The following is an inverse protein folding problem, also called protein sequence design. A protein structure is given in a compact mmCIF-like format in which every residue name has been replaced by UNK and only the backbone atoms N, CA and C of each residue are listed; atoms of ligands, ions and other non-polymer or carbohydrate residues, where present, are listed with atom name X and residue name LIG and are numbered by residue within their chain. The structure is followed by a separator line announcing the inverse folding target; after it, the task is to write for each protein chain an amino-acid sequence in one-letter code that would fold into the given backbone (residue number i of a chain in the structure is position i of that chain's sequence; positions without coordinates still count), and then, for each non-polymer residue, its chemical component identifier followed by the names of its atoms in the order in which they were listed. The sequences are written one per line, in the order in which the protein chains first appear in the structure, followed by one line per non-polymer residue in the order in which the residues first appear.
data_IF_016869866313
#
_entry.id   IF_016869866313
#
_cell.length_a   1.000
_cell.length_b   1.000
_cell.length_c   1.000
_cell.angle_alpha   90.00
_cell.angle_beta   90.00
_cell.angle_gamma   90.00
#
_symmetry.space_group_name_H-M   'P 1'
#
loop_
_entity.id
_entity.type
_entity.pdbx_description
1 polymer ?
#
# COMPACT_ATOMS: atom_id res chain seq x y z
N UNK A 1 -3.92 -11.65 29.24
CA UNK A 1 -4.30 -11.25 27.78
C UNK A 1 -5.13 -12.57 27.14
N UNK A 2 -6.37 -12.39 26.81
CA UNK A 2 -6.78 -13.48 26.11
C UNK A 2 -6.16 -13.64 24.54
N UNK A 3 -5.52 -14.54 23.71
CA UNK A 3 -5.35 -14.72 22.58
C UNK A 3 -6.17 -14.01 21.22
N UNK A 4 -7.54 -14.01 21.56
CA UNK A 4 -8.72 -13.11 20.82
C UNK A 4 -8.17 -11.34 20.98
N UNK A 5 -7.94 -11.24 22.31
CA UNK A 5 -7.84 -9.68 22.73
C UNK A 5 -6.30 -9.32 22.02
N UNK A 6 -5.19 -9.92 22.28
CA UNK A 6 -4.09 -10.26 21.90
C UNK A 6 -4.24 -9.87 19.89
N UNK A 7 -4.59 -10.58 19.44
CA UNK A 7 -5.43 -10.90 17.87
C UNK A 7 -5.75 -9.44 17.70
N UNK A 8 -6.93 -8.83 18.50
CA UNK A 8 -7.34 -7.37 18.21
C UNK A 8 -6.57 -6.75 17.92
N UNK A 9 -5.79 -6.26 19.22
CA UNK A 9 -4.63 -5.51 19.58
C UNK A 9 -3.78 -5.23 17.99
N UNK A 10 -3.30 -6.78 18.13
CA UNK A 10 -1.87 -6.33 16.99
C UNK A 10 -2.78 -6.05 15.58
N UNK A 11 -3.99 -6.68 15.04
CA UNK A 11 -4.63 -6.28 13.81
C UNK A 11 -5.19 -5.07 14.22
N UNK A 12 -5.31 -4.31 15.16
CA UNK A 12 -5.61 -2.95 15.54
C UNK A 12 -4.01 -1.83 14.84
N UNK A 13 -3.36 -2.53 15.37
CA UNK A 13 -2.19 -1.70 15.17
C UNK A 13 -1.65 -1.90 13.76
N UNK A 14 -1.98 -2.74 13.13
CA UNK A 14 -1.80 -2.98 11.62
C UNK A 14 -2.36 -2.17 10.51
N UNK A 15 -3.55 -2.53 11.25
CA UNK A 15 -4.50 -1.25 10.32
C UNK A 15 -4.11 0.55 10.37
N UNK A 16 -3.42 0.65 12.12
CA UNK A 16 -3.44 1.95 12.07
C UNK A 16 -1.58 1.85 11.69
N UNK A 17 -0.58 1.75 11.38
CA UNK A 17 0.56 1.44 10.62
C UNK A 17 0.16 1.49 9.09
N UNK A 18 -0.72 0.34 8.64
CA UNK A 18 -1.03 0.42 7.03
C UNK A 18 -1.69 2.06 6.49
N UNK A 19 -2.04 2.56 7.25
CA UNK A 19 -2.96 3.93 7.24
C UNK A 19 -1.86 4.99 7.30
N UNK A 20 -0.73 5.15 8.28
CA UNK A 20 -0.21 6.07 8.83
C UNK A 20 0.33 7.25 7.50
N UNK A 21 1.02 6.74 7.19
CA UNK A 21 1.17 7.75 5.58
C UNK A 21 -0.13 8.84 5.04
N UNK A 22 -0.99 7.89 4.91
CA UNK A 22 -1.91 8.56 4.15
C UNK A 22 -2.51 9.69 5.61
N UNK A 23 -2.77 9.27 6.70
CA UNK A 23 -3.15 10.14 7.73
C UNK A 23 -2.03 11.43 8.11
N UNK A 24 -0.59 11.18 7.84
CA UNK A 24 0.50 12.38 7.79
C UNK A 24 -0.33 13.19 6.29
N UNK A 25 -0.09 12.50 5.50
CA UNK A 25 -0.70 13.30 4.02
C UNK A 25 -1.71 14.14 4.45
N UNK A 26 -2.84 13.71 5.09
CA UNK A 26 -4.31 14.39 5.20
C UNK A 26 -3.55 15.72 6.55
N UNK A 27 -2.95 15.46 7.08
CA UNK A 27 -2.35 16.40 7.95
C UNK A 27 -1.50 17.61 7.76
N UNK A 28 -0.09 17.08 7.04
CA UNK A 28 0.65 17.86 6.57
C UNK A 28 1.06 17.99 4.76
N UNK A 29 0.03 18.37 4.39
CA UNK A 29 -0.04 18.34 2.73
C UNK A 29 0.33 20.01 2.44
N UNK A 30 1.34 20.41 2.03
CA UNK A 30 1.89 21.95 1.75
C UNK A 30 1.38 22.20 0.58
N UNK A 31 0.53 21.82 -0.26
CA UNK A 31 -0.14 22.30 -1.21
C UNK A 31 -1.83 22.66 -0.74
N UNK A 32 -1.09 24.03 -1.30
CA UNK A 32 -2.52 25.10 -1.16
C UNK A 32 -3.60 25.23 -1.72
N UNK A 33 -3.44 24.34 -3.57
CA UNK A 33 -4.69 24.25 -4.06
C UNK A 33 -5.42 22.73 -4.39
N UNK A 34 -6.25 22.33 -3.92
CA UNK A 34 -6.95 21.41 -3.98
C UNK A 34 -6.67 20.92 -5.60
N UNK A 35 -6.26 19.30 -5.30
CA UNK A 35 -5.49 18.65 -6.63
C UNK A 35 -7.28 18.07 -7.23
N UNK A 36 -6.90 17.40 -8.12
CA UNK A 36 -7.77 16.68 -8.80
C UNK A 36 -8.36 15.74 -8.26
N UNK A 37 -9.62 15.27 -7.76
CA UNK A 37 -10.16 13.91 -7.03
C UNK A 37 -9.49 12.51 -7.42
N UNK A 38 -9.56 12.14 -8.70
CA UNK A 38 -8.60 11.00 -9.58
C UNK A 38 -6.95 11.24 -9.01
N UNK A 39 -6.67 12.14 -8.63
CA UNK A 39 -4.98 12.24 -8.26
C UNK A 39 -5.14 12.10 -6.85
N UNK A 40 -6.01 13.01 -5.99
CA UNK A 40 -6.20 12.59 -4.45
C UNK A 40 -6.25 11.30 -4.32
N UNK A 41 -6.90 10.72 -4.73
CA UNK A 41 -7.63 9.07 -4.59
C UNK A 41 -6.74 8.22 -5.28
N UNK A 42 -5.58 8.61 -6.60
CA UNK A 42 -4.55 7.65 -6.56
C UNK A 42 -3.73 7.51 -5.95
N UNK A 43 -2.89 9.21 -5.09
CA UNK A 43 -2.27 9.03 -3.90
C UNK A 43 -2.24 8.42 -2.73
N UNK A 44 -3.77 8.12 -2.42
CA UNK A 44 -4.29 7.61 -1.22
C UNK A 44 -4.00 5.83 -1.56
N UNK A 45 -4.45 5.51 -2.74
CA UNK A 45 -3.75 4.04 -3.18
C UNK A 45 -2.32 4.06 -3.22
N UNK A 46 -1.51 4.83 -3.44
CA UNK A 46 -0.14 4.35 -3.62
C UNK A 46 0.40 4.37 -2.17
N UNK A 47 -0.01 5.32 -1.52
CA UNK A 47 0.48 5.33 0.09
C UNK A 47 -0.07 4.10 0.75
N UNK A 48 -1.29 3.60 0.95
CA UNK A 48 -1.32 2.64 1.64
C UNK A 48 -1.25 1.20 0.74
N UNK A 49 -1.19 1.43 -1.01
CA UNK A 49 -0.90 -0.25 -1.13
C UNK A 49 0.96 -0.16 -0.73
N UNK A 50 1.84 0.69 -1.15
CA UNK A 50 3.03 0.55 -0.06
C UNK A 50 3.16 0.17 1.02
N UNK A 51 2.40 0.74 1.75
CA UNK A 51 2.23 0.25 3.35
C UNK A 51 2.24 -1.15 3.40
N UNK A 52 1.41 -1.80 2.94
CA UNK A 52 0.71 -2.90 2.90
C UNK A 52 2.21 -4.09 2.28
N UNK A 53 2.48 -3.59 1.52
CA UNK A 53 3.86 -4.57 0.71
C UNK A 53 4.71 -4.36 1.58
N UNK A 54 5.30 -3.18 2.09
CA UNK A 54 6.26 -3.04 3.50
C UNK A 54 5.60 -3.96 4.71
N UNK A 55 4.74 -3.69 5.24
CA UNK A 55 3.73 -4.35 6.53
C UNK A 55 4.12 -6.26 6.07
N UNK A 56 3.72 -6.72 5.12
CA UNK A 56 3.69 -7.93 4.70
C UNK A 56 5.07 -9.03 4.74
N UNK A 57 6.04 -7.85 4.61
CA UNK A 57 7.32 -8.60 4.79
C UNK A 57 7.84 -8.40 6.44
N UNK A 58 7.11 -7.79 7.06
CA UNK A 58 7.14 -7.74 8.74
C UNK A 58 6.04 -9.08 8.95
N UNK A 59 4.99 -9.87 8.36
CA UNK A 59 4.10 -10.21 8.44
C UNK A 59 4.77 -11.80 8.08
N UNK A 60 5.56 -12.18 7.42
CA UNK A 60 6.84 -13.33 6.81
C UNK A 60 7.55 -13.64 8.23
N UNK A 61 8.42 -12.54 8.52
CA UNK A 61 8.88 -12.83 9.77
C UNK A 61 8.13 -13.36 11.31
N UNK A 62 8.52 -14.64 11.53
CA UNK A 62 8.13 -15.45 12.15
C UNK A 62 7.99 -14.97 13.90
N UNK A 63 7.67 -13.53 13.90
CA UNK A 63 7.18 -13.15 15.22
C UNK A 63 6.59 -13.74 16.24
N UNK A 64 6.94 -14.65 17.31
CA UNK A 64 6.28 -15.57 18.06
C UNK A 64 5.11 -15.12 18.96
N UNK A 65 5.01 -14.04 18.82
CA UNK A 65 4.18 -13.31 19.72
C UNK A 65 3.09 -12.89 18.69
N UNK A 66 2.88 -13.12 17.29
CA UNK A 66 2.05 -12.89 15.95
C UNK A 66 1.63 -13.83 16.14
N UNK A 67 2.34 -15.28 15.85
CA UNK A 67 2.12 -16.46 15.62
C UNK A 67 0.86 -17.13 17.13
N UNK A 68 1.49 -17.02 18.11
CA UNK A 68 1.13 -17.43 19.30
C UNK A 68 -0.32 -17.04 19.44
N UNK A 69 -0.48 -15.25 18.73
CA UNK A 69 -1.97 -14.84 18.90
C UNK A 69 -2.75 -14.89 17.86
N UNK A 70 -2.40 -15.25 16.62
CA UNK A 70 -3.42 -15.60 15.27
C UNK A 70 -2.87 -16.85 15.20
N UNK A 71 -1.87 -17.84 15.09
CA UNK A 71 -1.64 -19.22 14.43
C UNK A 71 -1.38 -19.35 13.25
N UNK A 72 -0.16 -19.85 12.84
CA UNK A 72 0.29 -19.39 11.70
C UNK A 72 -0.49 -19.59 10.43
N UNK A 73 -1.35 -20.31 10.30
CA UNK A 73 -1.96 -20.74 8.97
C UNK A 73 -2.78 -19.29 9.15
N UNK A 74 -3.60 -18.87 9.40
CA UNK A 74 -4.35 -17.54 9.74
C UNK A 74 -3.59 -16.03 9.25
N UNK A 75 -2.12 -16.57 9.57
CA UNK A 75 -1.01 -15.21 9.57
C UNK A 75 -0.55 -15.70 7.59
N UNK A 76 -0.44 -17.23 7.48
CA UNK A 76 -0.30 -16.97 5.94
C UNK A 76 -1.60 -16.42 4.86
N UNK A 77 -2.99 -16.90 5.27
CA UNK A 77 -3.89 -16.57 4.71
C UNK A 77 -4.12 -14.90 5.24
N UNK A 78 -4.11 -14.25 5.92
CA UNK A 78 -3.65 -12.75 6.06
C UNK A 78 -3.10 -12.13 5.17
N UNK A 79 -1.55 -13.22 4.97
CA UNK A 79 -0.36 -12.86 4.43
C UNK A 79 -0.93 -12.37 2.71
N UNK A 80 -1.28 -13.75 2.28
CA UNK A 80 -1.67 -12.97 0.97
C UNK A 80 -3.23 -12.99 0.32
N UNK A 81 -3.89 -12.13 1.48
CA UNK A 81 -4.92 -11.51 1.49
C UNK A 81 -5.04 -10.13 1.38
N UNK A 82 -3.81 -9.63 1.93
CA UNK A 82 -3.32 -8.42 1.99
C UNK A 82 -2.34 -8.26 0.64
N UNK A 83 -2.05 -9.03 0.35
CA UNK A 83 -1.15 -8.87 -1.14
C UNK A 83 -2.13 -9.13 -2.29
N UNK A 84 -3.04 -9.76 -2.05
CA UNK A 84 -4.22 -9.05 -3.18
C UNK A 84 -4.44 -8.00 -3.43
N UNK A 85 -4.89 -7.49 -1.56
CA UNK A 85 -5.71 -6.12 -2.01
C UNK A 85 -4.48 -5.22 -2.07
N UNK A 86 -3.19 -5.35 -1.52
CA UNK A 86 -2.25 -4.54 -1.92
C UNK A 86 -1.88 -4.11 -3.40
N UNK A 87 -1.58 -5.31 -4.30
CA UNK A 87 -1.43 -5.47 -5.50
C UNK A 87 -2.46 -4.79 -6.39
N UNK A 88 -3.59 -4.72 -5.68
CA UNK A 88 -5.11 -4.09 -6.86
C UNK A 88 -4.82 -2.77 -6.27
N UNK A 89 -4.17 -2.10 -5.31
CA UNK A 89 -3.99 -0.66 -4.80
C UNK A 89 -3.34 -0.16 -5.65
N UNK A 90 -2.03 -1.02 -5.30
CA UNK A 90 -0.77 -0.33 -6.57
C UNK A 90 -1.39 -0.19 -8.04
N UNK A 91 -1.60 -1.40 -8.57
CA UNK A 91 -2.26 -1.12 -9.74
C UNK A 91 -3.18 -0.22 -10.18
N UNK A 92 -3.95 0.46 -9.29
CA UNK A 92 -5.13 1.45 -9.09
C UNK A 92 -4.49 2.52 -9.02
N UNK A 93 -3.71 3.19 -8.30
CA UNK A 93 -2.69 4.03 -8.32
C UNK A 93 -2.73 4.21 -9.25
N UNK A 94 -1.78 3.43 -10.46
CA UNK A 94 -1.35 3.82 -11.90
C UNK A 94 -1.48 4.47 -12.62
N UNK A 95 -3.55 3.28 -12.82
CA UNK A 95 -3.91 3.92 -13.27
C UNK A 95 -4.86 4.74 -13.54
N UNK A 96 -5.05 5.15 -12.10
CA UNK A 96 -5.60 6.54 -11.77
C UNK A 96 -4.62 7.67 -12.11
N UNK A 97 -3.44 7.78 -11.85
CA UNK A 97 -2.67 8.91 -11.90
C UNK A 97 -1.88 9.35 -13.42
N UNK A 98 -1.88 8.14 -14.05
CA UNK A 98 -1.56 7.97 -15.32
C UNK A 98 -1.57 9.54 -16.71
N UNK A 99 -3.20 9.40 -16.62
CA UNK A 99 -3.89 10.79 -17.07
C UNK A 99 -3.01 12.14 -16.97
N UNK A 100 -2.90 12.23 -15.60
CA UNK A 100 -2.12 13.14 -14.96
C UNK A 100 -0.75 13.87 -15.31
N UNK A 101 -0.04 12.48 -15.23
CA UNK A 101 1.41 12.26 -15.96
C UNK A 101 1.88 12.40 -17.46
N UNK A 102 0.83 12.44 -18.56
CA UNK A 102 0.98 12.27 -19.68
C UNK A 102 0.38 11.51 -20.49
N UNK A 103 -0.34 10.46 -19.72
CA UNK A 103 -1.20 9.39 -19.97
C UNK A 103 -0.23 8.07 -20.12
N UNK A 104 -0.65 7.31 -21.54
CA UNK A 104 -0.33 5.92 -21.58
C UNK A 104 1.53 6.20 -22.27
N UNK A 105 2.38 7.38 -22.10
CA UNK A 105 3.45 7.28 -22.68
C UNK A 105 4.52 7.54 -21.11
N UNK A 106 3.47 7.93 -20.18
CA UNK A 106 3.97 8.25 -18.65
C UNK A 106 4.21 6.60 -18.16
N UNK A 107 4.01 5.44 -18.54
CA UNK A 107 3.59 4.00 -18.19
C UNK A 107 4.93 3.46 -18.91
N UNK A 108 5.33 4.12 -19.79
CA UNK A 108 7.10 3.50 -20.90
C UNK A 108 7.81 4.38 -19.89
N UNK A 109 8.72 2.94 -19.15
CA UNK A 109 9.84 3.38 -17.71
C UNK A 109 10.86 4.08 -18.80
N UNK A 110 11.32 4.47 -20.19
CA UNK A 110 12.14 4.50 -21.28
C UNK A 110 11.93 6.35 -21.24
N UNK A 111 11.00 6.53 -21.40
CA UNK A 111 10.29 7.83 -21.28
C UNK A 111 10.15 8.54 -20.01
N UNK A 112 9.74 7.39 -18.99
CA UNK A 112 9.89 8.16 -17.84
C UNK A 112 10.89 8.61 -16.83
N UNK A 113 10.61 10.26 -15.91
CA UNK A 113 11.62 10.55 -15.39
C UNK A 113 12.26 9.89 -13.65
N UNK A 114 13.40 9.55 -13.73
CA UNK A 114 13.70 8.82 -12.16
C UNK A 114 12.51 7.98 -11.48
N UNK A 115 11.61 8.42 -10.74
CA UNK A 115 10.70 7.90 -9.42
C UNK A 115 9.57 7.23 -10.65
N UNK A 116 9.34 7.80 -11.61
CA UNK A 116 8.11 7.45 -12.66
C UNK A 116 8.40 6.19 -13.42
N UNK A 117 10.09 6.16 -13.61
CA UNK A 117 10.39 4.94 -14.51
C UNK A 117 10.26 3.74 -13.28
N UNK A 118 10.36 3.42 -12.29
CA UNK A 118 10.23 2.89 -11.36
C UNK A 118 9.46 2.05 -11.48
N UNK A 119 8.31 3.14 -11.32
CA UNK A 119 6.63 2.98 -10.94
C UNK A 119 6.05 2.41 -12.72
N UNK A 120 6.97 2.67 -13.63
CA UNK A 120 5.95 2.36 -14.61
C UNK A 120 7.05 0.70 -15.29
N UNK A 121 8.46 0.49 -14.30
CA UNK A 121 9.15 -0.58 -14.75
C UNK A 121 7.64 -1.89 -13.92
N UNK A 122 7.72 -1.34 -12.44
CA UNK A 122 6.24 -1.92 -11.32
C UNK A 122 5.11 -2.35 -11.71
N UNK A 123 4.67 -1.60 -12.47
CA UNK A 123 3.39 -1.28 -13.59
C UNK A 123 3.30 -2.76 -14.54
N UNK A 124 4.36 -2.86 -15.20
CA UNK A 124 4.78 -3.74 -16.12
C UNK A 124 4.61 -5.06 -15.93
N UNK A 125 5.53 -5.41 -14.54
CA UNK A 125 5.68 -6.53 -13.93
C UNK A 125 4.41 -7.33 -13.30
N UNK A 126 3.37 -6.42 -12.85
CA UNK A 126 2.11 -6.95 -12.61
C UNK A 126 1.05 -6.57 -13.26
N UNK A 127 1.39 -6.72 -14.69
CA UNK A 127 0.22 -6.40 -15.64
C UNK A 127 0.31 -7.75 -16.45
#
# INVERSE_FOLDING_TARGET
MTRTMAAFVYFALFCVVALLPLQVALVSDPHTQPRGFLIELGTAFGLVGFSLILLELALVTRIRTLSDSFGSDTLLQLHRGFAMVAAALVLCHTLLLAPAWGGWEALNPLSATGAQSAGAVAFWALA
#
